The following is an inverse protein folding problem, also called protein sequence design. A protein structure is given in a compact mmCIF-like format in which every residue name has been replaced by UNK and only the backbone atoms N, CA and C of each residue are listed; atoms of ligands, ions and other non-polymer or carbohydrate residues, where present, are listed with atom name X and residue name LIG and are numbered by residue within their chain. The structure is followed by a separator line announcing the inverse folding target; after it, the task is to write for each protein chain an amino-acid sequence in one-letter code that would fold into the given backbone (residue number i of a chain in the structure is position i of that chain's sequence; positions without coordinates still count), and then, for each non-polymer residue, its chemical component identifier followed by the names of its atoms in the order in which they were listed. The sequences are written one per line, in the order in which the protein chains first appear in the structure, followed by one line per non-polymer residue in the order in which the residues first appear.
data_IF_887791385145
#
_entry.id   IF_887791385145
#
_cell.length_a   1.000
_cell.length_b   1.000
_cell.length_c   1.000
_cell.angle_alpha   90.00
_cell.angle_beta   90.00
_cell.angle_gamma   90.00
#
_symmetry.space_group_name_H-M   'P 1'
#
loop_
_entity.id
_entity.type
_entity.pdbx_description
1 polymer ?
#
# COMPACT_ATOMS: atom_id res chain seq x y z
N UNK A 1 -10.40 -13.97 -5.18
CA UNK A 1 -10.51 -12.17 -4.96
C UNK A 1 -9.83 -11.66 -3.56
N UNK A 2 -8.95 -11.38 -3.74
CA UNK A 2 -8.09 -10.39 -2.58
C UNK A 2 -8.86 -9.15 -1.96
N UNK A 3 -9.00 -9.23 -0.48
CA UNK A 3 -9.75 -7.70 0.01
C UNK A 3 -9.13 -6.85 0.84
N UNK A 4 -9.03 -5.66 0.44
CA UNK A 4 -7.59 -4.65 1.18
C UNK A 4 -8.66 -4.41 2.13
N UNK A 5 -7.80 -4.09 2.96
CA UNK A 5 -8.65 -3.09 4.17
C UNK A 5 -7.17 -2.04 4.07
N UNK A 6 -7.41 -0.73 4.44
CA UNK A 6 -6.55 0.18 4.90
C UNK A 6 -6.30 0.17 6.84
N UNK A 7 -5.00 0.13 6.89
CA UNK A 7 -4.57 -0.12 8.10
C UNK A 7 -4.32 1.59 9.00
N UNK A 8 -4.84 1.87 10.34
CA UNK A 8 -4.64 3.16 10.07
C UNK A 8 -4.58 3.24 11.60
N UNK A 9 -3.64 3.71 12.35
CA UNK A 9 -3.17 4.46 13.44
C UNK A 9 -3.93 5.69 14.14
N UNK A 10 -5.30 6.16 14.30
CA UNK A 10 -5.87 7.26 14.48
C UNK A 10 -6.41 7.91 13.18
N UNK A 11 -5.46 9.13 12.82
CA UNK A 11 -5.57 9.63 11.59
C UNK A 11 -4.50 9.27 10.48
N UNK A 12 -3.44 8.42 10.93
CA UNK A 12 -2.41 8.01 10.09
C UNK A 12 -2.25 6.89 9.83
N UNK A 13 -2.31 6.38 7.97
CA UNK A 13 -1.80 5.28 8.05
C UNK A 13 -1.02 4.57 7.56
N UNK A 14 -0.76 3.30 8.42
CA UNK A 14 0.00 2.30 9.01
C UNK A 14 0.30 1.26 7.73
N UNK A 15 -0.64 1.24 6.84
CA UNK A 15 -0.46 0.05 6.17
C UNK A 15 -1.70 -0.42 5.29
N UNK A 16 -1.50 -1.69 5.10
CA UNK A 16 -2.72 -2.53 4.39
C UNK A 16 -2.63 -3.78 5.26
N UNK A 17 -3.80 -4.64 5.06
CA UNK A 17 -4.22 -5.84 5.57
C UNK A 17 -5.00 -6.49 4.22
N UNK A 18 -4.25 -7.37 3.70
CA UNK A 18 -4.81 -8.32 2.86
C UNK A 18 -5.64 -9.54 3.04
N UNK A 19 -6.14 -10.22 2.03
CA UNK A 19 -6.78 -11.80 2.67
C UNK A 19 -7.70 -12.21 1.31
N UNK A 20 -8.00 -13.42 1.06
CA UNK A 20 -9.11 -13.88 0.79
C UNK A 20 -10.43 -13.89 1.31
N UNK A 21 -11.54 -13.26 0.98
CA UNK A 21 -12.80 -12.87 2.27
C UNK A 21 -12.71 -14.85 2.91
N UNK A 22 -12.47 -15.79 2.20
CA UNK A 22 -12.94 -17.18 2.61
C UNK A 22 -12.10 -18.02 3.78
N UNK A 23 -10.91 -16.92 3.75
CA UNK A 23 -9.62 -17.41 5.34
C UNK A 23 -9.84 -16.56 6.05
N UNK A 24 -10.73 -15.17 5.64
CA UNK A 24 -10.59 -14.20 6.43
C UNK A 24 -10.32 -14.27 8.65
N UNK A 25 -11.11 -15.71 8.31
CA UNK A 25 -11.13 -16.46 10.25
C UNK A 25 -9.93 -16.53 10.46
N UNK A 26 -9.15 -16.88 9.10
CA UNK A 26 -7.59 -17.16 9.85
C UNK A 26 -6.55 -16.94 9.71
N UNK A 27 -6.66 -15.64 11.13
CA UNK A 27 -5.59 -14.71 11.01
C UNK A 27 -3.80 -14.95 10.50
N UNK A 28 -3.65 -16.15 10.49
CA UNK A 28 -2.29 -16.59 9.81
C UNK A 28 -2.28 -16.42 8.69
N UNK A 29 -3.68 -16.57 7.59
CA UNK A 29 -4.00 -16.35 6.27
C UNK A 29 -3.76 -14.07 5.81
N UNK A 30 -4.13 -14.07 7.08
CA UNK A 30 -3.72 -12.44 6.53
C UNK A 30 -2.27 -11.34 6.55
N UNK A 31 -2.33 -11.26 5.17
CA UNK A 31 -0.77 -10.59 5.15
C UNK A 31 -0.80 -8.86 4.98
N UNK A 32 0.08 -8.27 5.62
CA UNK A 32 -0.08 -7.00 5.75
C UNK A 32 1.29 -6.67 4.82
N UNK A 33 1.32 -5.34 4.67
CA UNK A 33 2.27 -4.36 4.29
C UNK A 33 2.41 -3.07 5.54
N UNK A 34 2.87 -2.70 5.91
CA UNK A 34 3.64 -1.56 6.88
C UNK A 34 4.10 -0.65 6.06
N UNK A 35 3.73 0.55 5.91
CA UNK A 35 4.10 1.28 5.60
C UNK A 35 4.76 2.66 6.41
N UNK A 36 6.08 3.30 6.83
CA UNK A 36 6.90 4.09 7.76
C UNK A 36 6.96 5.22 7.06
N UNK A 37 6.65 5.76 7.96
CA UNK A 37 6.60 7.52 7.27
C UNK A 37 6.02 8.06 5.98
N UNK A 38 4.96 7.49 5.68
CA UNK A 38 3.81 8.10 4.92
C UNK A 38 3.43 9.53 4.94
N UNK A 39 4.45 10.34 3.87
CA UNK A 39 3.78 11.98 3.79
C UNK A 39 2.68 11.71 2.86
N UNK A 40 2.61 10.94 1.59
CA UNK A 40 1.56 11.05 0.48
C UNK A 40 0.70 9.73 0.75
N UNK A 41 -0.70 9.31 -0.13
CA UNK A 41 -0.96 8.28 -0.50
C UNK A 41 -2.34 8.55 -1.31
N UNK A 42 -2.63 7.73 -2.62
CA UNK A 42 -3.98 7.88 -3.13
C UNK A 42 -4.27 6.33 -3.85
N UNK A 43 -5.53 6.27 -4.03
CA UNK A 43 -5.75 5.08 -4.75
C UNK A 43 -6.89 5.35 -5.84
N UNK A 44 -6.72 4.14 -6.65
CA UNK A 44 -7.56 4.49 -7.97
C UNK A 44 -7.39 2.89 -8.64
N UNK A 45 -8.60 2.76 -9.17
CA UNK A 45 -8.90 1.67 -9.72
C UNK A 45 -7.99 1.33 -11.11
N UNK A 46 -7.44 0.35 -11.87
CA UNK A 46 -6.32 0.13 -12.86
C UNK A 46 -7.27 0.72 -13.92
N UNK A 47 -8.25 0.57 -13.90
CA UNK A 47 -8.92 0.89 -15.60
C UNK A 47 -8.56 2.20 -15.79
N UNK A 48 -8.93 3.23 -14.75
CA UNK A 48 -8.30 5.08 -14.28
C UNK A 48 -6.88 5.45 -13.98
N UNK A 49 -6.26 4.61 -13.52
CA UNK A 49 -5.15 4.79 -13.03
C UNK A 49 -4.12 4.64 -14.57
N UNK A 50 -3.23 5.90 -14.75
CA UNK A 50 -2.87 6.52 -15.67
C UNK A 50 -0.89 5.74 -15.87
N UNK A 51 -1.05 5.33 -14.93
CA UNK A 51 1.05 5.27 -14.67
C UNK A 51 0.54 3.76 -14.21
N UNK A 52 -0.03 3.05 -14.80
CA UNK A 52 0.35 1.90 -13.56
C UNK A 52 1.57 1.08 -14.55
N UNK A 53 2.20 0.02 -13.62
CA UNK A 53 3.03 -0.62 -14.07
C UNK A 53 2.78 -2.31 -13.93
N UNK A 54 2.01 -2.93 -13.26
CA UNK A 54 1.40 -4.08 -13.58
C UNK A 54 0.63 -4.41 -14.89
N UNK A 55 0.80 -5.70 -15.15
CA UNK A 55 0.39 -6.37 -15.88
C UNK A 55 -0.44 -7.42 -16.16
N UNK A 56 -1.80 -7.18 -15.72
CA UNK A 56 -2.93 -7.78 -15.59
C UNK A 56 -2.55 -9.56 -14.55
N UNK A 57 -2.02 -9.49 -14.10
CA UNK A 57 -2.05 -10.43 -13.03
C UNK A 57 -2.41 -10.34 -12.02
N UNK A 58 -3.03 -11.20 -11.41
CA UNK A 58 -4.00 -10.87 -10.51
C UNK A 58 -3.36 -10.97 -8.37
N UNK A 59 -2.18 -10.75 -9.12
CA UNK A 59 -1.33 -10.93 -7.94
C UNK A 59 -0.30 -9.51 -6.97
N UNK A 60 -0.59 -9.24 -5.96
CA UNK A 60 0.11 -8.04 -5.25
C UNK A 60 1.33 -7.70 -5.83
N UNK A 61 1.51 -6.62 -6.04
CA UNK A 61 3.23 -6.43 -6.66
C UNK A 61 2.87 -4.97 -6.22
N UNK A 62 4.45 -4.77 -5.87
CA UNK A 62 4.49 -3.54 -5.24
C UNK A 62 6.20 -3.12 -6.41
N UNK A 63 5.86 -1.75 -6.47
CA UNK A 63 7.06 -1.26 -7.85
C UNK A 63 7.87 0.03 -6.75
N UNK A 64 8.92 0.30 -7.03
CA UNK A 64 9.23 1.50 -6.46
C UNK A 64 9.57 2.63 -7.53
N UNK A 65 9.00 3.29 -7.54
CA UNK A 65 8.94 4.72 -9.10
C UNK A 65 10.16 5.45 -9.41
N UNK A 66 10.86 4.95 -10.33
CA UNK A 66 11.90 6.63 -9.95
C UNK A 66 11.98 7.39 -10.46
N UNK A 67 12.39 8.66 -10.46
CA UNK A 67 11.95 10.06 -10.68
C UNK A 67 10.31 10.14 -10.89
N UNK A 68 9.67 10.18 -9.66
CA UNK A 68 8.43 9.75 -10.01
C UNK A 68 8.26 11.57 -10.23
N UNK A 69 7.00 11.94 -11.24
CA UNK A 69 6.73 12.77 -11.29
C UNK A 69 5.63 13.73 -10.48
N UNK A 70 4.90 12.58 -9.45
CA UNK A 70 4.20 12.89 -8.41
C UNK A 70 5.01 13.51 -7.31
N UNK A 71 6.29 12.73 -7.22
CA UNK A 71 6.99 13.43 -5.88
C UNK A 71 7.42 15.12 -6.04
N UNK A 72 7.73 15.02 -7.16
CA UNK A 72 8.26 16.28 -7.68
C UNK A 72 7.65 17.30 -7.41
N UNK A 73 5.96 16.97 -7.23
CA UNK A 73 5.13 18.35 -6.75
C UNK A 73 5.24 18.55 -5.29
N UNK A 74 6.31 17.75 -4.64
CA UNK A 74 5.82 18.02 -3.54
C UNK A 74 6.96 18.36 -2.76
N UNK A 75 7.01 19.58 -1.54
CA UNK A 75 8.54 20.07 -0.90
C UNK A 75 9.61 19.24 -0.43
N UNK A 76 10.67 19.14 -1.36
CA UNK A 76 11.84 18.09 -0.79
C UNK A 76 12.11 17.86 0.15
N UNK A 77 12.15 18.88 1.53
CA UNK A 77 12.43 18.79 2.38
C UNK A 77 11.26 17.92 3.46
N UNK A 78 10.16 18.05 2.83
CA UNK A 78 8.93 17.60 3.37
C UNK A 78 9.14 15.61 3.20
N UNK A 79 9.77 15.33 1.72
CA UNK A 79 9.58 14.42 1.70
C UNK A 79 10.98 13.28 1.68
N UNK A 80 12.27 14.45 2.46
CA UNK A 80 13.52 13.64 2.69
C UNK A 80 13.42 12.45 2.67
N UNK A 81 13.83 11.21 2.12
CA UNK A 81 14.49 9.81 2.06
C UNK A 81 12.94 9.29 2.12
N UNK A 82 11.90 9.71 1.34
CA UNK A 82 10.80 9.01 1.18
C UNK A 82 11.07 8.18 -0.84
N UNK A 83 10.18 7.79 -0.53
CA UNK A 83 10.32 6.86 -2.02
C UNK A 83 8.98 6.80 -2.61
N UNK A 84 8.70 6.77 -3.85
CA UNK A 84 7.45 6.39 -4.23
C UNK A 84 7.28 4.84 -4.34
N UNK A 85 5.90 4.37 -4.26
CA UNK A 85 5.59 2.79 -4.32
C UNK A 85 4.39 2.76 -4.63
N UNK A 86 4.33 1.89 -5.80
CA UNK A 86 3.09 1.44 -6.23
C UNK A 86 2.74 0.06 -5.93
N UNK A 87 1.34 0.01 -5.10
CA UNK A 87 1.17 -1.04 -4.28
C UNK A 87 0.00 -1.65 -5.40
N UNK A 88 -0.06 -3.13 -6.15
CA UNK A 88 -1.07 -2.98 -6.84
C UNK A 88 -1.75 -4.39 -6.17
N UNK A 89 -3.30 -4.22 -6.24
CA UNK A 89 -4.02 -5.40 -5.63
C UNK A 89 -4.95 -6.24 -6.61
N UNK A 90 -5.00 -6.54 -6.93
CA UNK A 90 -6.17 -7.01 -8.47
C UNK A 90 -6.32 -5.87 -9.02
N UNK A 91 -7.65 -5.48 -8.84
CA UNK A 91 -7.56 -3.96 -9.72
C UNK A 91 -7.39 -2.91 -9.27
N UNK A 92 -7.11 -2.72 -8.17
CA UNK A 92 -6.72 -1.69 -7.36
C UNK A 92 -5.20 -1.07 -7.27
N UNK A 93 -4.92 0.11 -7.32
CA UNK A 93 -3.61 0.53 -7.52
C UNK A 93 -3.58 1.78 -6.30
N UNK A 94 -2.50 1.66 -5.21
CA UNK A 94 -2.10 2.71 -4.32
C UNK A 94 -0.27 3.08 -4.48
N UNK A 95 -1.01 4.45 -4.71
CA UNK A 95 0.58 5.20 -4.42
C UNK A 95 0.74 5.59 -3.23
N UNK A 96 1.75 5.23 -2.96
CA UNK A 96 2.55 5.66 -1.32
C UNK A 96 3.80 6.82 -1.60
N UNK A 97 3.99 7.77 -1.02
CA UNK A 97 5.11 8.35 -0.73
C UNK A 97 5.47 7.63 1.09
N UNK A 98 6.34 7.14 0.95
CA UNK A 98 6.93 6.51 2.37
C UNK A 98 8.35 6.06 2.52
N UNK A 99 8.56 6.37 4.01
CA UNK A 99 10.01 5.95 3.86
C UNK A 99 10.61 4.16 3.39
N UNK A 100 9.97 3.09 4.15
CA UNK A 100 9.70 1.99 4.08
C UNK A 100 8.55 1.42 3.81
N UNK A 101 8.61 0.06 3.40
CA UNK A 101 7.74 -0.70 3.64
C UNK A 101 8.01 -2.29 4.08
N UNK A 102 7.25 -2.31 4.70
CA UNK A 102 7.64 -3.93 5.44
C UNK A 102 6.43 -4.66 5.27
N UNK A 103 7.03 -6.23 5.30
CA UNK A 103 5.59 -7.34 5.04
C UNK A 103 5.34 -8.28 5.55
N UNK A 104 4.71 -8.62 6.31
CA UNK A 104 4.38 -9.83 7.15
C UNK A 104 2.78 -10.66 6.91
N UNK A 105 2.97 -11.93 8.05
CA UNK A 105 1.45 -12.39 8.06
C UNK A 105 0.86 -12.07 9.66
N UNK A 106 -0.47 -12.03 9.49
CA UNK A 106 -1.17 -11.54 10.57
C UNK A 106 -1.70 -10.36 10.68
N UNK A 107 -2.37 -9.40 11.48
CA UNK A 107 -2.54 -8.22 11.64
C UNK A 107 -2.09 -7.02 11.84
N UNK A 108 -1.84 -5.97 10.74
CA UNK A 108 -1.07 -5.07 11.15
C UNK A 108 -1.15 -3.71 12.40
N UNK A 109 -2.20 -4.14 12.50
CA UNK A 109 -3.03 -2.99 13.56
C UNK A 109 -3.14 -4.21 14.64
N UNK A 110 -2.98 -4.48 15.98
CA UNK A 110 -3.46 -5.57 16.73
C UNK A 110 -4.72 -4.64 16.94
N UNK A 111 -5.90 -5.09 16.92
CA UNK A 111 -7.32 -4.70 17.48
C UNK A 111 -7.17 -4.72 19.15
N UNK A 112 -6.18 -5.31 19.49
CA UNK A 112 -6.02 -4.94 21.09
C UNK A 112 -5.12 -3.53 21.42
N UNK A 113 -5.59 -3.82 22.54
CA UNK A 113 -6.52 -3.98 23.30
C UNK A 113 -7.00 -2.76 23.74
#
# INVERSE_FOLDING_TARGET
MQRVVWAYDGKILQGFEYYNPEDAYKEESIKYLELVGVEAYSMAVEEVHSHTLATGESKASIFKIESSPWMKQYDPECIEGCSHYQIIFYDEVYDVICKEINAGYGRLLNGGP
#
